data_IF_177285608429
#
_entry.id   IF_177285608429
#
_cell.length_a   1.000
_cell.length_b   1.000
_cell.length_c   1.000
_cell.angle_alpha   90.00
_cell.angle_beta   90.00
_cell.angle_gamma   90.00
#
_symmetry.space_group_name_H-M   'P 1'
#
loop_
_entity.id
_entity.type
_entity.pdbx_description
1 polymer ?
#
# COMPACT_ATOMS: atom_id res chain seq x y z
N UNK A 1 -26.09 0.16 -25.80
CA UNK A 1 -25.78 -1.43 -25.21
C UNK A 1 -25.84 -1.08 -23.50
N UNK A 2 -26.01 -2.10 -23.16
CA UNK A 2 -26.43 -1.72 -21.76
C UNK A 2 -25.06 -2.40 -20.84
N UNK A 3 -24.44 -1.60 -20.29
CA UNK A 3 -23.54 -2.28 -19.47
C UNK A 3 -23.52 -3.61 -18.85
N UNK A 4 -22.89 -4.75 -19.14
CA UNK A 4 -22.95 -5.54 -18.01
C UNK A 4 -23.32 -5.62 -16.56
N UNK A 5 -24.54 -5.59 -16.02
CA UNK A 5 -24.52 -5.85 -14.03
C UNK A 5 -23.57 -6.57 -13.42
N UNK A 6 -22.51 -6.23 -13.11
CA UNK A 6 -21.35 -6.62 -12.23
C UNK A 6 -22.47 -7.57 -11.17
N UNK A 7 -22.35 -8.78 -10.67
CA UNK A 7 -23.19 -9.01 -9.60
C UNK A 7 -22.11 -8.78 -8.08
N UNK A 8 -23.22 -8.10 -7.11
CA UNK A 8 -22.63 -7.56 -6.04
C UNK A 8 -21.97 -8.96 -5.47
N UNK A 9 -20.79 -9.21 -5.77
CA UNK A 9 -20.09 -10.47 -4.73
C UNK A 9 -20.03 -10.20 -2.88
N UNK A 10 -20.31 -8.83 -2.31
CA UNK A 10 -20.45 -8.72 -0.98
C UNK A 10 -18.67 -9.34 -0.70
N UNK A 11 -18.21 -8.92 -1.58
CA UNK A 11 -16.28 -9.07 -1.23
C UNK A 11 -16.04 -8.09 -0.61
N UNK A 12 -14.57 -7.67 0.17
CA UNK A 12 -13.86 -6.53 0.14
C UNK A 12 -12.68 -6.62 -0.86
N UNK A 13 -13.10 -7.14 -2.36
CA UNK A 13 -12.36 -6.84 -3.13
C UNK A 13 -12.63 -6.07 -4.27
N UNK A 14 -11.88 -5.57 -4.94
CA UNK A 14 -11.66 -4.39 -6.18
C UNK A 14 -13.39 -3.29 -5.53
N UNK A 15 -13.89 -2.97 -7.01
CA UNK A 15 -14.82 -1.84 -7.18
C UNK A 15 -16.32 -1.54 -5.97
N UNK A 16 -16.66 -3.51 -5.48
CA UNK A 16 -17.73 -2.89 -4.47
C UNK A 16 -17.20 -2.99 -3.30
N UNK A 17 -15.70 -3.03 -2.68
CA UNK A 17 -15.76 -3.19 -1.55
C UNK A 17 -15.98 -1.75 -0.57
N UNK A 18 -16.33 -0.77 -1.37
CA UNK A 18 -16.89 0.48 -0.72
C UNK A 18 -18.06 0.46 -0.38
N UNK A 19 -18.93 -0.43 -0.51
CA UNK A 19 -20.44 -0.70 -0.26
C UNK A 19 -20.54 -1.88 0.99
N UNK A 20 -19.49 -2.39 1.45
CA UNK A 20 -19.47 -3.05 2.46
C UNK A 20 -19.22 -2.32 3.81
N UNK A 21 -19.53 -2.05 4.94
CA UNK A 21 -19.60 -1.19 5.53
C UNK A 21 -17.90 -1.39 6.24
N UNK A 22 -17.60 -3.00 6.76
CA UNK A 22 -16.38 -3.02 6.87
C UNK A 22 -15.06 -2.23 6.37
N UNK A 23 -15.82 -1.63 5.12
CA UNK A 23 -14.83 -1.38 4.20
C UNK A 23 -13.75 0.32 4.96
N UNK A 24 -14.90 1.03 5.19
CA UNK A 24 -15.05 2.24 6.12
C UNK A 24 -14.07 2.30 7.31
N UNK A 25 -14.42 0.75 8.69
CA UNK A 25 -13.48 0.68 9.44
C UNK A 25 -12.10 0.60 9.06
N UNK A 26 -11.69 -0.59 8.07
CA UNK A 26 -10.82 -0.92 7.62
C UNK A 26 -9.80 0.26 7.41
N UNK A 27 -10.26 1.01 6.61
CA UNK A 27 -9.49 1.79 6.22
C UNK A 27 -9.49 3.41 7.04
N UNK A 28 -9.97 3.24 7.80
CA UNK A 28 -9.86 4.23 9.51
C UNK A 28 -8.52 3.58 9.97
N UNK A 29 -8.44 1.84 10.17
CA UNK A 29 -7.04 1.33 10.66
C UNK A 29 -6.00 1.46 9.92
N UNK A 30 -5.97 1.97 8.40
CA UNK A 30 -5.13 1.91 7.26
C UNK A 30 -4.77 3.13 7.21
N UNK A 31 -5.50 4.18 7.41
CA UNK A 31 -4.98 5.72 7.92
C UNK A 31 -5.11 5.80 9.27
N UNK A 32 -5.13 5.51 10.45
CA UNK A 32 -4.36 5.18 11.54
C UNK A 32 -3.43 5.29 11.90
N UNK A 33 -2.51 3.91 10.40
CA UNK A 33 -1.17 3.43 10.90
C UNK A 33 -0.13 4.56 9.56
N UNK A 34 -0.65 5.43 8.97
CA UNK A 34 -0.81 6.46 8.41
C UNK A 34 -0.18 7.75 9.31
N UNK A 35 -1.35 8.15 9.72
CA UNK A 35 -1.17 9.26 10.85
C UNK A 35 0.05 8.55 12.08
N UNK A 36 -0.13 7.33 12.81
CA UNK A 36 1.03 6.97 13.01
C UNK A 36 2.50 7.24 13.10
N UNK A 37 2.48 6.86 11.75
CA UNK A 37 4.18 7.05 11.02
C UNK A 37 4.14 8.29 10.80
N UNK A 38 3.43 9.37 10.46
CA UNK A 38 3.67 10.87 10.30
C UNK A 38 4.37 11.20 11.75
N UNK A 39 3.53 10.79 12.55
CA UNK A 39 3.66 11.31 14.14
C UNK A 39 4.96 10.78 14.45
N UNK A 40 5.20 9.54 14.24
CA UNK A 40 6.41 8.72 14.53
C UNK A 40 8.07 9.66 13.67
N UNK A 41 7.90 10.00 12.36
CA UNK A 41 9.05 10.37 11.49
C UNK A 41 8.74 12.01 10.70
N UNK A 42 7.54 12.27 10.67
CA UNK A 42 7.08 13.88 10.15
C UNK A 42 7.50 14.72 11.05
N UNK A 43 7.33 14.40 12.55
CA UNK A 43 7.53 15.17 13.33
C UNK A 43 8.98 15.56 14.01
N UNK A 44 9.37 13.95 14.00
CA UNK A 44 11.09 14.10 14.27
C UNK A 44 12.10 14.42 13.76
N UNK A 45 11.41 15.05 12.41
CA UNK A 45 12.68 15.50 11.40
C UNK A 45 13.66 14.69 11.23
N UNK A 46 13.20 13.10 11.69
CA UNK A 46 14.19 11.65 11.41
C UNK A 46 13.47 11.36 10.18
N UNK A 47 12.97 11.27 8.71
CA UNK A 47 13.04 11.35 7.46
C UNK A 47 13.25 11.34 6.57
N UNK A 48 13.56 9.83 5.61
CA UNK A 48 13.99 9.96 4.31
C UNK A 48 13.32 10.76 3.51
N UNK A 49 13.92 11.90 2.69
CA UNK A 49 13.28 12.77 2.28
C UNK A 49 12.41 12.00 1.21
N UNK A 50 12.45 11.05 0.61
CA UNK A 50 11.96 9.74 -0.24
C UNK A 50 10.52 9.83 -0.33
N UNK A 51 10.74 9.15 1.38
CA UNK A 51 9.52 9.10 2.02
C UNK A 51 8.07 10.15 2.31
N UNK A 52 8.65 11.21 1.96
CA UNK A 52 7.66 12.58 1.50
C UNK A 52 6.93 12.61 0.27
N UNK A 53 5.85 12.95 -0.30
CA UNK A 53 5.37 13.05 -1.48
C UNK A 53 5.67 14.35 -2.05
N UNK A 54 6.11 13.97 -3.46
CA UNK A 54 7.15 14.73 -3.90
C UNK A 54 6.10 16.47 -4.17
N UNK A 55 6.73 17.32 -4.48
CA UNK A 55 5.63 18.61 -4.88
C UNK A 55 4.81 18.73 -5.76
N UNK A 56 4.75 18.40 -7.11
CA UNK A 56 4.02 17.45 -7.75
C UNK A 56 2.78 16.75 -7.42
N UNK A 57 3.31 15.49 -6.52
CA UNK A 57 1.75 14.96 -6.14
C UNK A 57 1.78 15.80 -5.38
N UNK A 58 1.88 16.71 -4.34
CA UNK A 58 1.17 17.34 -3.39
C UNK A 58 -0.15 18.30 -3.87
N UNK A 59 0.81 18.94 -5.34
CA UNK A 59 -0.40 19.50 -6.20
C UNK A 59 -1.69 19.11 -7.14
N UNK A 60 -1.25 17.90 -6.68
CA UNK A 60 -2.54 16.92 -7.43
C UNK A 60 -4.11 16.75 -7.04
N UNK A 61 -4.85 17.50 -7.85
CA UNK A 61 -6.52 17.55 -7.65
C UNK A 61 -6.84 16.17 -7.43
N UNK A 62 -7.42 16.04 -6.36
CA UNK A 62 -8.04 14.73 -5.98
C UNK A 62 -9.44 14.77 -6.32
N UNK A 63 -9.88 14.86 -8.17
CA UNK A 63 -11.83 15.04 -7.69
C UNK A 63 -11.90 13.28 -7.82
N UNK A 64 -13.01 13.63 -6.83
CA UNK A 64 -14.21 14.36 -6.25
C UNK A 64 -13.82 15.44 -5.55
N UNK A 65 -12.75 14.57 -4.79
CA UNK A 65 -12.97 15.29 -3.29
C UNK A 65 -12.28 16.86 -3.02
N UNK A 66 -14.11 16.74 -1.94
CA UNK A 66 -13.92 18.68 -1.58
C UNK A 66 -12.60 19.04 -0.75
N UNK A 67 -12.24 20.27 -0.40
CA UNK A 67 -11.19 20.22 0.59
C UNK A 67 -11.62 20.03 2.31
N UNK A 68 -10.74 19.35 3.08
CA UNK A 68 -11.17 18.99 4.16
C UNK A 68 -12.23 20.22 5.01
N UNK A 69 -12.16 21.18 5.16
CA UNK A 69 -12.45 22.52 5.90
C UNK A 69 -13.97 22.76 5.10
N UNK A 70 -14.11 22.50 4.31
CA UNK A 70 -15.58 22.51 3.56
C UNK A 70 -15.97 21.31 3.40
N UNK A 71 -15.60 20.17 3.33
CA UNK A 71 -15.81 18.85 4.02
C UNK A 71 -16.68 19.05 5.26
N UNK A 72 -16.07 19.60 6.67
CA UNK A 72 -16.76 19.52 7.57
C UNK A 72 -18.11 20.48 7.94
N UNK A 73 -18.36 21.33 6.87
CA UNK A 73 -19.38 22.45 6.91
C UNK A 73 -20.39 21.92 6.27
N UNK A 74 -20.18 20.16 5.55
CA UNK A 74 -21.11 19.76 4.85
C UNK A 74 -21.50 20.39 3.53
N UNK A 75 -20.22 20.43 3.01
CA UNK A 75 -19.77 20.82 1.28
C UNK A 75 -19.69 19.66 0.67
N UNK A 76 -20.08 18.62 0.08
CA UNK A 76 -19.87 17.41 -0.45
C UNK A 76 -19.36 17.15 -2.12
N UNK A 77 -18.70 16.19 -2.02
CA UNK A 77 -17.89 16.29 -3.84
C UNK A 77 -19.16 16.38 -4.35
N UNK A 78 -20.40 15.90 -4.25
CA UNK A 78 -21.16 15.72 -5.62
C UNK A 78 -22.63 16.67 -5.17
N UNK A 79 -22.81 17.77 -4.45
CA UNK A 79 -23.10 18.69 -4.48
C UNK A 79 -22.93 19.84 -4.52
N UNK A 80 -21.51 20.26 -4.74
CA UNK A 80 -20.39 21.55 -4.97
C UNK A 80 -20.15 21.28 -6.42
N UNK A 81 -19.87 22.83 -7.05
CA UNK A 81 -19.06 22.58 -8.77
C UNK A 81 -17.82 22.97 -8.12
N UNK A 82 -17.03 21.80 -9.42
CA UNK A 82 -15.73 21.18 -9.19
C UNK A 82 -15.17 23.35 -9.12
N UNK A 83 -13.73 23.46 -8.61
CA UNK A 83 -13.32 24.45 -9.04
C UNK A 83 -12.14 24.51 -7.90
N UNK A 84 -11.05 25.40 -8.01
CA UNK A 84 -9.73 25.41 -7.48
C UNK A 84 -9.86 25.67 -6.02
N UNK A 85 -11.32 26.50 -6.11
CA UNK A 85 -12.01 26.69 -4.16
C UNK A 85 -12.03 25.50 -3.17
N UNK A 86 -13.18 24.70 -4.19
CA UNK A 86 -13.68 23.74 -3.86
C UNK A 86 -13.02 22.32 -3.69
N UNK A 87 -12.25 22.18 -4.51
CA UNK A 87 -11.53 20.61 -4.96
C UNK A 87 -9.84 20.69 -4.56
N UNK A 88 -9.70 19.63 -3.39
CA UNK A 88 -9.18 18.95 -2.82
C UNK A 88 -7.74 19.04 -3.94
N UNK A 89 -6.89 19.04 -3.18
CA UNK A 89 -5.46 18.37 -3.69
C UNK A 89 -4.99 17.47 -3.01
N UNK A 90 -3.76 17.19 -2.86
CA UNK A 90 -3.27 15.64 -2.11
C UNK A 90 -2.67 16.45 -0.45
N UNK A 91 -1.92 17.30 -0.97
CA UNK A 91 -1.78 18.45 0.19
C UNK A 91 -2.41 18.39 1.20
N UNK A 92 -4.11 19.13 0.55
CA UNK A 92 -5.01 19.35 1.78
C UNK A 92 -5.17 18.32 2.51
N UNK A 93 -5.06 16.81 2.05
CA UNK A 93 -5.81 15.87 2.70
C UNK A 93 -3.84 14.96 3.03
N UNK A 94 -2.77 15.53 3.35
CA UNK A 94 -1.41 15.00 3.34
C UNK A 94 -1.39 14.83 4.83
N UNK A 95 -1.29 15.98 5.22
CA UNK A 95 -0.63 16.43 6.90
C UNK A 95 -2.05 15.85 8.08
N UNK A 96 -1.93 14.68 8.62
CA UNK A 96 -3.08 14.51 9.96
C UNK A 96 -3.48 15.91 11.08
N UNK A 97 -2.13 16.77 11.05
CA UNK A 97 -2.65 17.68 11.76
C UNK A 97 -3.45 18.74 11.81
N UNK A 98 -3.88 18.94 10.23
CA UNK A 98 -4.73 19.60 9.50
C UNK A 98 -6.24 18.75 9.51
N UNK A 99 -6.13 17.74 9.97
CA UNK A 99 -7.23 17.26 9.43
C UNK A 99 -8.10 17.39 10.74
N UNK A 100 -9.93 17.46 10.73
CA UNK A 100 -10.36 17.84 12.35
C UNK A 100 -10.91 16.60 13.01
N UNK A 101 -9.91 15.64 12.93
CA UNK A 101 -10.56 14.44 13.66
C UNK A 101 -9.16 14.04 14.16
N UNK A 102 -9.38 13.25 15.94
CA UNK A 102 -8.05 12.47 15.48
C UNK A 102 -8.39 10.69 16.17
N UNK A 103 -7.29 10.45 16.52
CA UNK A 103 -7.75 8.66 17.03
C UNK A 103 -7.21 8.80 18.27
N UNK A 104 -8.02 8.20 19.10
CA UNK A 104 -7.89 7.61 20.26
C UNK A 104 -6.43 7.29 21.37
N UNK A 105 -6.04 6.46 20.30
CA UNK A 105 -4.42 5.58 20.84
C UNK A 105 -3.58 5.74 19.07
N UNK A 106 -2.37 6.26 19.06
CA UNK A 106 -1.82 6.17 17.66
C UNK A 106 -1.00 4.76 17.85
N UNK A 107 -0.52 4.20 17.31
CA UNK A 107 0.69 2.89 17.34
C UNK A 107 1.83 3.63 17.57
N UNK A 108 2.53 2.72 18.44
CA UNK A 108 3.90 3.24 19.32
C UNK A 108 5.01 3.00 18.23
N UNK A 109 5.88 4.43 17.61
CA UNK A 109 7.14 4.39 17.12
C UNK A 109 8.27 3.56 17.27
N UNK A 110 8.37 2.56 16.52
CA UNK A 110 8.70 1.26 16.12
C UNK A 110 8.49 -0.06 16.45
N UNK A 111 7.19 -0.02 16.02
CA UNK A 111 6.46 -1.13 15.81
C UNK A 111 7.04 -1.62 14.07
N UNK A 112 7.56 -2.29 14.00
CA UNK A 112 6.97 -3.68 13.42
C UNK A 112 5.81 -4.33 13.45
N UNK A 113 5.08 -4.54 13.00
CA UNK A 113 3.98 -5.29 13.46
C UNK A 113 3.10 -5.39 14.64
N UNK A 114 1.66 -5.65 14.60
CA UNK A 114 1.14 -6.21 15.41
C UNK A 114 1.70 -7.04 16.85
N UNK A 115 1.97 -6.51 17.79
CA UNK A 115 2.25 -7.29 19.19
C UNK A 115 3.10 -8.16 19.12
N UNK A 116 4.40 -8.64 18.39
CA UNK A 116 4.77 -9.24 18.65
C UNK A 116 6.23 -8.72 19.18
N UNK A 117 6.47 -8.90 20.82
CA UNK A 117 7.34 -8.11 21.54
C UNK A 117 8.61 -9.29 21.16
N UNK A 118 10.20 -8.24 21.80
CA UNK A 118 11.66 -8.44 21.57
C UNK A 118 11.76 -9.48 20.72
N UNK A 119 10.86 -9.97 19.46
CA UNK A 119 11.51 -10.76 18.51
C UNK A 119 11.66 -10.38 17.28
N UNK A 120 11.23 -8.46 16.90
CA UNK A 120 11.66 -7.89 16.07
C UNK A 120 13.35 -7.46 15.52
N UNK A 121 13.83 -7.34 17.17
CA UNK A 121 15.01 -6.89 17.19
C UNK A 121 16.29 -7.95 17.03
N UNK A 122 15.15 -9.56 17.73
CA UNK A 122 16.39 -10.79 17.10
C UNK A 122 16.42 -11.01 15.65
N UNK A 123 15.06 -10.55 14.85
CA UNK A 123 15.47 -10.96 13.51
C UNK A 123 16.03 -9.56 12.51
N UNK A 124 16.91 -8.74 12.84
CA UNK A 124 17.89 -8.07 12.98
C UNK A 124 19.31 -8.48 11.97
N UNK A 125 19.27 -9.56 12.82
CA UNK A 125 20.92 -10.30 12.70
C UNK A 125 20.79 -11.74 11.58
N UNK A 126 19.01 -11.81 11.29
CA UNK A 126 18.77 -12.60 9.94
C UNK A 126 19.43 -11.91 8.71
N UNK A 127 19.51 -13.40 7.90
CA UNK A 127 19.63 -12.56 6.16
C UNK A 127 18.62 -12.51 5.71
N UNK A 128 18.53 -11.39 4.68
CA UNK A 128 17.28 -11.01 3.96
C UNK A 128 17.57 -11.42 2.72
N UNK A 129 16.42 -11.38 1.98
CA UNK A 129 16.04 -11.64 0.61
C UNK A 129 15.17 -10.81 0.11
N UNK A 130 15.44 -9.85 -0.85
CA UNK A 130 14.49 -9.30 -1.35
C UNK A 130 13.87 -9.66 -3.10
N UNK A 131 12.85 -10.16 -2.63
CA UNK A 131 12.32 -10.25 -4.48
C UNK A 131 11.51 -9.41 -4.83
N UNK A 132 11.90 -8.53 -5.73
CA UNK A 132 11.31 -7.54 -6.40
C UNK A 132 10.35 -8.63 -7.87
N UNK A 133 9.17 -8.36 -7.46
CA UNK A 133 8.26 -8.66 -8.47
C UNK A 133 7.41 -7.33 -9.73
N UNK A 134 7.85 -7.11 -10.64
CA UNK A 134 7.14 -6.28 -11.27
C UNK A 134 5.95 -6.64 -11.68
N UNK A 135 4.78 -5.61 -11.03
CA UNK A 135 3.60 -5.46 -10.76
C UNK A 135 3.03 -4.51 -11.61
N UNK A 136 3.84 -3.80 -12.75
CA UNK A 136 3.47 -2.51 -13.47
C UNK A 136 2.25 -3.14 -14.64
N UNK A 137 1.80 -4.49 -15.11
CA UNK A 137 1.12 -4.46 -15.53
C UNK A 137 -0.49 -4.72 -14.64
N UNK A 138 -0.20 -4.33 -13.36
CA UNK A 138 -1.91 -3.79 -12.39
C UNK A 138 -2.71 -4.91 -12.46
N UNK A 139 -2.60 -6.34 -12.34
CA UNK A 139 -2.80 -7.36 -12.79
C UNK A 139 -3.72 -7.63 -10.86
N UNK A 140 -4.48 -7.54 -10.67
CA UNK A 140 -5.04 -8.19 -8.85
C UNK A 140 -4.62 -9.37 -8.43
N UNK A 141 -4.08 -9.62 -8.28
CA UNK A 141 -4.15 -11.62 -7.67
C UNK A 141 -3.80 -11.30 -6.37
N UNK A 142 -3.80 -12.49 -5.67
CA UNK A 142 -2.83 -13.13 -5.02
C UNK A 142 -1.58 -13.93 -5.40
N UNK A 143 -0.33 -13.10 -5.10
CA UNK A 143 1.20 -13.59 -5.48
C UNK A 143 1.59 -13.81 -4.26
N UNK A 144 2.01 -15.42 -4.41
CA UNK A 144 2.49 -16.04 -3.53
C UNK A 144 4.37 -16.46 -4.00
N UNK A 145 5.14 -16.22 -3.45
CA UNK A 145 6.54 -16.91 -3.55
C UNK A 145 6.43 -18.31 -2.85
N UNK A 146 7.38 -18.79 -3.09
CA UNK A 146 7.77 -20.50 -2.91
C UNK A 146 9.09 -20.90 -3.01
N UNK A 147 10.04 -21.69 -2.50
CA UNK A 147 11.04 -22.03 -2.86
C UNK A 147 10.93 -23.46 -2.51
N UNK A 148 11.33 -24.50 -3.52
CA UNK A 148 10.77 -25.84 -3.85
C UNK A 148 8.82 -25.53 -3.23
N UNK A 149 8.53 -26.38 -2.37
CA UNK A 149 7.45 -26.50 -2.30
C UNK A 149 6.72 -25.77 -0.64
N UNK A 150 8.10 -25.16 -0.08
CA UNK A 150 7.81 -24.10 1.25
C UNK A 150 7.12 -22.93 0.48
N UNK A 151 6.50 -22.26 0.91
CA UNK A 151 5.75 -21.46 1.31
C UNK A 151 6.66 -20.06 1.89
N UNK A 152 6.89 -19.20 1.37
CA UNK A 152 7.93 -17.85 1.38
C UNK A 152 7.36 -16.76 1.83
N UNK A 153 6.34 -16.22 1.02
CA UNK A 153 5.57 -14.94 1.64
C UNK A 153 4.39 -14.86 0.60
N UNK A 154 3.44 -14.09 1.01
CA UNK A 154 1.89 -13.97 0.05
C UNK A 154 2.20 -12.08 0.07
N UNK A 155 1.68 -11.75 -0.81
CA UNK A 155 1.27 -10.15 -0.96
C UNK A 155 -0.58 -10.38 -2.42
N UNK A 156 -0.99 -9.86 -1.83
CA UNK A 156 -2.71 -9.18 -2.33
C UNK A 156 -2.48 -8.37 -3.07
N UNK A 157 -2.38 -8.01 -4.49
CA UNK A 157 -2.68 -6.53 -4.95
C UNK A 157 -3.86 -6.55 -5.60
N UNK A 158 -4.87 -5.15 -4.78
CA UNK A 158 -5.97 -5.22 -5.27
C UNK A 158 -5.80 -3.91 -6.41
N UNK A 159 -6.65 -4.43 -7.07
CA UNK A 159 -7.13 -3.38 -8.58
C UNK A 159 -8.52 -3.39 -8.85
N UNK A 160 -8.73 -1.65 -9.22
CA UNK A 160 -10.60 -1.60 -9.70
C UNK A 160 -10.40 -1.82 -11.09
N UNK A 161 -11.16 -2.41 -11.72
CA UNK A 161 -11.86 -2.73 -13.05
C UNK A 161 -12.81 -1.53 -13.73
N UNK A 162 -12.21 -0.22 -13.99
CA UNK A 162 -13.16 1.06 -14.37
C UNK A 162 -13.25 2.06 -13.30
N UNK A 163 -12.44 2.18 -12.50
CA UNK A 163 -12.28 3.05 -11.28
C UNK A 163 -11.26 4.45 -11.25
N UNK A 164 -9.81 4.02 -12.55
CA UNK A 164 -8.53 4.93 -12.31
C UNK A 164 -9.63 6.39 -12.79
N UNK A 165 -9.78 7.39 -12.28
CA UNK A 165 -9.95 8.60 -12.71
C UNK A 165 -8.65 8.54 -14.36
N UNK A 166 -9.48 8.87 -15.25
CA UNK A 166 -8.76 8.97 -16.76
C UNK A 166 -7.32 9.47 -16.67
N UNK A 167 -7.44 10.94 -15.42
CA UNK A 167 -6.16 11.20 -15.67
C UNK A 167 -4.64 10.85 -14.70
N UNK A 168 -5.37 9.82 -13.92
CA UNK A 168 -4.43 8.72 -13.08
C UNK A 168 -4.05 7.68 -13.56
N UNK A 169 -4.82 7.27 -14.45
CA UNK A 169 -4.35 5.84 -15.73
C UNK A 169 -3.03 5.63 -16.37
N UNK A 170 -2.66 7.64 -16.55
CA UNK A 170 -1.36 7.71 -17.55
C UNK A 170 -0.17 7.73 -17.20
N UNK A 171 0.13 7.63 -15.85
CA UNK A 171 1.34 7.95 -15.21
C UNK A 171 1.85 6.28 -14.76
N UNK A 172 3.04 5.92 -15.70
CA UNK A 172 3.76 4.78 -15.05
C UNK A 172 4.77 4.49 -13.96
N UNK A 173 3.97 4.63 -13.09
CA UNK A 173 5.14 4.63 -11.70
C UNK A 173 5.46 2.79 -11.89
N UNK A 174 6.61 3.11 -11.62
CA UNK A 174 6.94 2.07 -11.54
C UNK A 174 6.93 0.78 -10.18
N UNK A 175 5.46 0.30 -10.44
CA UNK A 175 4.81 -0.65 -9.63
C UNK A 175 5.53 -2.23 -9.41
N UNK A 176 6.58 -1.74 -8.49
CA UNK A 176 7.42 -3.14 -7.76
C UNK A 176 6.73 -3.97 -6.55
N UNK A 177 6.26 -4.67 -6.35
CA UNK A 177 6.19 -5.19 -5.14
C UNK A 177 7.37 -6.45 -4.75
N UNK A 178 7.75 -5.83 -3.73
CA UNK A 178 8.98 -6.14 -3.03
C UNK A 178 8.43 -7.28 -1.58
N UNK A 179 8.89 -8.68 -1.63
CA UNK A 179 8.55 -9.64 -1.04
C UNK A 179 10.31 -9.82 -0.28
N UNK A 180 10.27 -8.86 1.60
CA UNK A 180 11.08 -9.70 2.20
C UNK A 180 11.02 -11.09 2.83
N UNK A 181 11.78 -12.16 2.52
CA UNK A 181 12.21 -12.88 2.84
C UNK A 181 12.66 -13.41 4.00
N UNK A 182 12.37 -13.96 5.07
CA UNK A 182 13.34 -14.05 6.56
C UNK A 182 13.47 -15.22 7.14
N UNK A 183 14.43 -16.15 6.90
CA UNK A 183 14.35 -17.13 7.82
C UNK A 183 15.03 -18.55 7.11
N UNK A 184 14.27 -18.91 5.78
CA UNK A 184 15.21 -20.09 5.76
C UNK A 184 16.76 -20.11 4.92
N UNK A 185 17.39 -18.97 5.34
CA UNK A 185 18.62 -19.27 4.34
C UNK A 185 19.52 -18.55 5.55
N UNK A 186 20.77 -19.27 6.03
CA UNK A 186 21.77 -19.32 6.82
C UNK A 186 22.92 -18.09 6.40
N UNK A 187 23.08 -18.38 4.97
CA UNK A 187 24.40 -17.74 4.30
C UNK A 187 23.47 -17.11 3.38
N UNK A 188 24.31 -15.86 2.38
CA UNK A 188 24.18 -15.33 1.34
C UNK A 188 24.52 -16.18 -0.11
N UNK A 189 25.52 -17.39 0.17
CA UNK A 189 25.32 -18.30 -0.94
C UNK A 189 24.09 -19.18 -0.79
N UNK A 190 23.58 -19.28 0.16
CA UNK A 190 22.17 -20.43 0.20
C UNK A 190 21.08 -19.37 -0.08
N UNK A 191 21.13 -18.32 -0.27
CA UNK A 191 20.28 -17.43 -0.82
C UNK A 191 20.00 -17.45 -2.27
N UNK A 192 21.51 -17.40 -2.43
CA UNK A 192 21.94 -16.83 -4.02
C UNK A 192 21.52 -18.44 -4.77
N UNK A 193 22.06 -19.67 -4.25
CA UNK A 193 21.52 -20.80 -4.54
C UNK A 193 20.26 -21.27 -4.80
N UNK A 194 19.20 -20.24 -3.89
CA UNK A 194 18.15 -20.73 -3.70
C UNK A 194 17.19 -19.83 -5.03
N UNK A 195 17.97 -18.60 -5.56
CA UNK A 195 17.15 -18.28 -6.40
C UNK A 195 16.37 -18.77 -7.36
N UNK A 196 17.22 -19.53 -7.93
CA UNK A 196 16.67 -19.80 -9.47
C UNK A 196 15.79 -20.67 -9.15
N UNK A 197 15.61 -21.38 -7.89
CA UNK A 197 14.69 -22.48 -7.62
C UNK A 197 13.05 -21.93 -6.87
N UNK A 198 13.20 -20.57 -6.91
CA UNK A 198 11.99 -19.75 -6.43
C UNK A 198 10.75 -19.46 -7.59
N UNK A 199 9.68 -20.27 -7.10
CA UNK A 199 8.74 -20.54 -7.83
C UNK A 199 7.72 -18.72 -7.00
N UNK A 200 7.41 -18.12 -7.98
CA UNK A 200 6.33 -16.94 -8.16
C UNK A 200 4.97 -17.77 -8.60
N UNK A 201 3.80 -17.36 -7.55
CA UNK A 201 2.69 -17.85 -8.36
C UNK A 201 1.43 -16.88 -8.05
N UNK A 202 0.97 -16.58 -9.22
CA UNK A 202 -0.29 -15.76 -9.05
C UNK A 202 -1.81 -16.08 -9.80
N UNK A 203 -2.71 -15.89 -8.33
CA UNK A 203 -3.84 -17.32 -8.37
C UNK A 203 -3.28 -18.40 -8.64
N UNK A 204 -2.14 -19.48 -7.95
CA UNK A 204 -1.84 -20.51 -7.94
C UNK A 204 -0.96 -21.03 -9.47
N UNK A 205 -1.23 -19.66 -10.22
CA UNK A 205 -0.58 -19.87 -11.38
C UNK A 205 0.66 -19.46 -11.90
N UNK A 206 2.06 -20.28 -12.27
CA UNK A 206 3.39 -19.87 -12.15
C UNK A 206 3.48 -18.59 -13.14
N UNK A 207 4.34 -17.59 -12.60
CA UNK A 207 4.35 -16.45 -13.03
C UNK A 207 6.12 -16.51 -13.41
N UNK A 208 6.40 -15.47 -14.26
CA UNK A 208 7.82 -14.89 -14.38
C UNK A 208 8.54 -13.80 -13.85
N UNK A 209 9.71 -14.03 -12.43
CA UNK A 209 10.10 -13.09 -11.51
C UNK A 209 10.91 -12.55 -12.28
N UNK A 210 10.89 -11.27 -12.49
CA UNK A 210 11.71 -10.31 -13.05
C UNK A 210 13.13 -9.98 -12.57
N UNK A 211 13.07 -9.73 -10.99
CA UNK A 211 14.32 -9.61 -10.38
C UNK A 211 14.15 -10.09 -9.21
N UNK A 212 15.51 -10.27 -8.94
CA UNK A 212 15.79 -10.77 -7.06
C UNK A 212 17.37 -10.13 -6.73
N UNK A 213 17.10 -9.57 -5.96
CA UNK A 213 17.92 -9.00 -4.69
C UNK A 213 18.15 -9.51 -3.73
N UNK A 214 19.75 -10.26 -3.64
CA UNK A 214 20.12 -10.57 -2.08
C UNK A 214 20.61 -9.80 -1.70
N UNK A 215 20.31 -9.38 -0.51
CA UNK A 215 20.86 -7.98 0.51
C UNK A 215 20.92 -8.87 1.82
N UNK A 216 22.74 -8.91 2.43
CA UNK A 216 22.49 -8.32 4.03
C UNK A 216 22.07 -7.31 4.46
N UNK A 217 21.34 -7.74 5.34
CA UNK A 217 20.87 -6.54 6.33
C UNK A 217 22.02 -6.12 7.25
N UNK A 218 22.85 -5.28 7.16
CA UNK A 218 23.65 -4.40 7.90
C UNK A 218 22.89 -3.94 9.09
#
# INVERSE_FOLDING_TARGET
MFAPKLPFTGTMAQNQSIFDPIFWLHHSNVERQLCSWQKAFLESDNIDPLSKPSDTLKKRVLYPWTKPSLLWQGNLSHNTESSEENDATFEDWWDHKNLPYEYDEYLPSGAPAPRFGKQAEQHLTSLRIKVYVDASDYTAGDYALFWKEKLLGKVSVLSGTGGVCAHCQSQGDERVVGYKVTGPFDTVGDAEAAVPLLVLKRNGVAIQVKSVAVEKWN
#
